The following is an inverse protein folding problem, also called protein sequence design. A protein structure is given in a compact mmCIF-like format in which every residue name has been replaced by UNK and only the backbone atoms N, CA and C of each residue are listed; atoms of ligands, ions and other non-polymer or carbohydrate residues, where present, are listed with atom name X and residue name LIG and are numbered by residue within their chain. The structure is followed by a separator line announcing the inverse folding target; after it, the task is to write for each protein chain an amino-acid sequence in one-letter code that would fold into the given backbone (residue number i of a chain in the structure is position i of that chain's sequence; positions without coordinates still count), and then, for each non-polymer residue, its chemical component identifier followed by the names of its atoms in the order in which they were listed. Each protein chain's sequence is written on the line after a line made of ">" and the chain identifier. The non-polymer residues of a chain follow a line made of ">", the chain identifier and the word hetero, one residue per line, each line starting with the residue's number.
data_IF_058714702733
#
_entry.id   IF_058714702733
#
_cell.length_a   1.000
_cell.length_b   1.000
_cell.length_c   1.000
_cell.angle_alpha   90.00
_cell.angle_beta   90.00
_cell.angle_gamma   90.00
#
_symmetry.space_group_name_H-M   'P 1'
#
loop_
_entity.id
_entity.type
_entity.pdbx_description
1 polymer ?
#
# COMPACT_ATOMS: atom_id res chain seq x y z
N UNK A 1 18.10 2.99 12.74
CA UNK A 1 17.35 1.62 13.47
C UNK A 1 17.09 0.82 12.58
N UNK A 2 17.40 -0.14 12.50
CA UNK A 2 16.70 -1.02 11.26
C UNK A 2 15.81 -2.39 12.15
N UNK A 3 14.51 -3.09 11.79
CA UNK A 3 13.79 -3.67 12.39
C UNK A 3 13.97 -5.00 11.51
N UNK A 4 13.85 -6.19 11.93
CA UNK A 4 13.22 -7.39 10.96
C UNK A 4 12.09 -8.06 11.65
N UNK A 5 11.58 -8.20 10.57
CA UNK A 5 10.33 -8.28 10.22
C UNK A 5 9.98 -9.53 9.34
N UNK A 6 9.27 -10.55 9.95
CA UNK A 6 8.61 -11.53 8.71
C UNK A 6 7.45 -11.97 8.71
N UNK A 7 7.09 -12.16 7.64
CA UNK A 7 5.24 -12.31 7.44
C UNK A 7 5.28 -13.54 6.76
N UNK A 8 4.18 -13.85 6.59
CA UNK A 8 3.49 -14.83 5.88
C UNK A 8 2.90 -14.47 4.60
N UNK A 9 2.70 -14.58 3.46
CA UNK A 9 1.83 -14.15 2.01
C UNK A 9 1.48 -15.31 1.72
N UNK A 10 -0.24 -14.92 1.51
CA UNK A 10 -0.53 -16.31 0.09
C UNK A 10 0.31 -16.47 -0.85
N UNK A 11 0.67 -17.45 -1.72
CA UNK A 11 1.14 -17.70 -3.04
C UNK A 11 0.96 -16.63 -4.19
N UNK A 12 -0.54 -16.07 -4.19
CA UNK A 12 -1.12 -14.88 -5.10
C UNK A 12 -0.88 -13.39 -4.54
N UNK A 13 -0.64 -13.53 -3.48
CA UNK A 13 -0.29 -12.11 -2.95
C UNK A 13 1.58 -11.83 -3.24
N UNK A 14 2.34 -12.62 -3.45
CA UNK A 14 3.40 -12.57 -3.55
C UNK A 14 3.94 -12.42 -5.03
N UNK A 15 3.24 -13.30 -5.84
CA UNK A 15 2.80 -12.80 -7.30
C UNK A 15 2.33 -11.83 -7.34
N UNK A 16 1.12 -11.20 -6.87
CA UNK A 16 1.42 -9.51 -6.93
C UNK A 16 2.42 -8.73 -6.86
N UNK A 17 2.76 -9.07 -5.85
CA UNK A 17 4.00 -8.30 -5.41
C UNK A 17 4.96 -8.60 -6.67
N UNK A 18 4.91 -9.38 -6.89
CA UNK A 18 6.21 -9.67 -8.31
C UNK A 18 6.05 -8.52 -9.37
N UNK A 19 4.70 -9.17 -9.92
CA UNK A 19 4.55 -8.21 -11.20
C UNK A 19 4.31 -6.79 -10.84
N UNK A 20 4.14 -6.52 -9.49
CA UNK A 20 4.47 -4.77 -9.39
C UNK A 20 5.51 -4.31 -8.55
N UNK A 21 6.93 -5.24 -8.29
CA UNK A 21 7.77 -4.97 -7.88
C UNK A 21 9.02 -5.31 -9.07
N UNK A 22 8.49 -6.59 -9.82
CA UNK A 22 10.01 -7.20 -10.29
C UNK A 22 10.17 -8.60 -9.23
N UNK A 23 10.94 -9.37 -9.93
CA UNK A 23 11.05 -10.66 -9.05
C UNK A 23 12.32 -10.63 -8.37
N UNK A 24 13.06 -9.11 -8.21
CA UNK A 24 14.12 -9.01 -7.03
C UNK A 24 13.47 -8.91 -5.76
N UNK A 25 14.29 -9.47 -4.69
CA UNK A 25 13.71 -9.74 -3.18
C UNK A 25 13.81 -8.44 -2.76
N UNK A 26 14.88 -7.34 -2.86
CA UNK A 26 14.81 -5.64 -2.31
C UNK A 26 13.93 -5.32 -2.52
N UNK A 27 13.66 -5.65 -4.13
CA UNK A 27 12.44 -4.59 -4.63
C UNK A 27 10.84 -4.93 -4.32
N UNK A 28 10.84 -5.96 -3.93
CA UNK A 28 9.96 -6.56 -3.44
C UNK A 28 9.69 -6.35 -1.87
N UNK A 29 10.84 -5.88 -1.42
CA UNK A 29 10.73 -5.60 0.26
C UNK A 29 10.36 -4.54 0.30
N UNK A 30 11.03 -3.22 -0.98
CA UNK A 30 10.74 -1.65 -1.10
C UNK A 30 9.78 -1.40 -1.15
N UNK A 31 8.72 -2.63 -2.16
CA UNK A 31 7.18 -2.38 -1.94
C UNK A 31 6.26 -2.42 -1.23
N UNK A 32 6.53 -3.70 -0.40
CA UNK A 32 6.04 -3.66 0.89
C UNK A 32 6.13 -2.14 1.96
N UNK A 33 7.25 -1.98 1.86
CA UNK A 33 7.86 -1.06 2.82
C UNK A 33 6.73 0.64 2.41
N UNK A 34 6.68 0.29 1.02
CA UNK A 34 5.58 1.70 0.18
C UNK A 34 4.23 1.59 0.55
N UNK A 35 4.14 0.20 0.56
CA UNK A 35 2.53 -0.46 0.63
C UNK A 35 2.14 0.09 2.32
N UNK A 36 2.88 -0.36 3.35
CA UNK A 36 2.66 -0.08 4.54
C UNK A 36 3.00 1.41 4.62
N UNK A 37 3.67 2.31 4.84
CA UNK A 37 3.55 3.78 4.58
C UNK A 37 2.04 4.38 4.09
N UNK A 38 1.76 3.72 2.44
CA UNK A 38 0.47 4.25 2.27
C UNK A 38 -0.64 3.98 3.11
N UNK A 39 -0.79 2.53 3.64
CA UNK A 39 -1.96 1.95 4.61
C UNK A 39 -1.64 3.09 6.04
N UNK A 40 -0.44 3.23 6.32
CA UNK A 40 -0.52 4.34 7.86
C UNK A 40 -1.21 5.50 7.34
N UNK A 41 -0.74 6.17 6.00
CA UNK A 41 -1.16 7.37 5.53
C UNK A 41 -2.71 7.65 5.40
N UNK A 42 -2.88 6.54 5.01
CA UNK A 42 -4.53 6.37 4.55
C UNK A 42 -5.59 6.42 5.64
N UNK A 43 -4.86 5.69 7.22
CA UNK A 43 -5.69 5.88 8.24
C UNK A 43 -5.60 6.76 9.03
N UNK A 44 -4.27 7.23 9.12
CA UNK A 44 -4.49 8.50 9.26
C UNK A 44 -5.58 9.78 8.82
N UNK A 45 -5.26 9.72 7.28
CA UNK A 45 -6.12 10.56 6.84
C UNK A 45 -7.74 10.52 7.22
N UNK A 46 -8.34 9.12 7.03
CA UNK A 46 -9.44 8.34 7.67
C UNK A 46 -10.06 9.34 8.90
N UNK A 47 -8.88 9.21 9.91
CA UNK A 47 -8.99 9.44 11.23
C UNK A 47 -9.32 10.99 12.00
N UNK A 48 -8.77 11.77 10.58
CA UNK A 48 -8.73 12.84 10.49
C UNK A 48 -10.17 13.48 9.35
N UNK A 49 -11.00 12.49 8.86
CA UNK A 49 -12.28 12.84 8.74
C UNK A 49 -11.77 13.18 6.87
N UNK A 50 -10.87 12.36 6.53
CA UNK A 50 -10.68 12.61 4.93
C UNK A 50 -11.13 11.22 4.00
N UNK A 51 -11.16 11.97 2.80
CA UNK A 51 -11.55 10.63 1.91
C UNK A 51 -10.19 10.36 1.75
N UNK A 52 -9.79 8.99 0.74
CA UNK A 52 -8.67 8.61 0.41
C UNK A 52 -9.14 7.64 -0.97
N UNK A 53 -8.48 7.98 -1.97
CA UNK A 53 -9.14 7.34 -3.39
C UNK A 53 -7.80 7.78 -4.39
N UNK A 54 -8.36 7.59 -5.95
CA UNK A 54 -7.71 7.62 -6.84
C UNK A 54 -8.57 8.81 -7.52
N UNK A 55 -7.92 10.01 -7.83
CA UNK A 55 -8.42 11.05 -8.66
C UNK A 55 -7.93 11.45 -9.89
N UNK A 56 -8.47 11.80 -10.80
CA UNK A 56 -7.31 11.97 -11.88
C UNK A 56 -7.39 14.15 -11.43
N UNK A 57 -6.24 14.40 -11.85
CA UNK A 57 -5.75 15.62 -11.91
C UNK A 57 -6.64 17.05 -11.11
N UNK A 58 -7.81 17.30 -12.26
CA UNK A 58 -8.97 18.31 -11.76
C UNK A 58 -10.40 17.57 -11.65
N UNK A 59 -10.23 16.35 -10.79
CA UNK A 59 -11.67 15.66 -10.45
C UNK A 59 -11.50 15.49 -8.94
N UNK A 60 -12.67 15.72 -8.19
CA UNK A 60 -12.63 15.87 -6.97
C UNK A 60 -12.98 14.20 -6.68
N UNK A 61 -12.19 13.80 -5.58
CA UNK A 61 -12.41 12.52 -5.23
C UNK A 61 -13.67 12.15 -5.00
N UNK A 62 -14.08 11.40 -5.29
CA UNK A 62 -15.36 10.73 -5.66
C UNK A 62 -15.91 8.84 -5.29
N UNK A 63 -14.06 8.55 -5.23
CA UNK A 63 -14.36 6.92 -4.97
C UNK A 63 -13.63 7.08 -3.93
N UNK A 64 -13.52 6.27 -2.69
CA UNK A 64 -13.09 6.00 -1.51
C UNK A 64 -12.28 4.55 -1.46
N UNK A 65 -11.43 3.94 -0.81
CA UNK A 65 -11.24 2.53 -1.11
C UNK A 65 -11.96 2.40 0.69
N UNK A 66 -12.97 1.42 0.25
CA UNK A 66 -13.87 0.87 1.22
C UNK A 66 -12.55 -0.03 2.22
N UNK A 67 -12.77 0.03 3.54
CA UNK A 67 -12.62 -0.91 4.10
C UNK A 67 -10.76 -0.78 4.78
N UNK A 68 -10.56 0.58 4.50
CA UNK A 68 -8.86 0.80 4.92
C UNK A 68 -8.79 0.90 6.51
#
# INVERSE_FOLDING_TARGET
>A
MTVRFSITLSDRLNQELEQVAGSNDDKKVDALRKAIHLYIAATKATHEGKKVGIARPNQELATEFVGL
#
